data_IF_473234302230
#
_entry.id   IF_473234302230
#
_cell.length_a   1.000
_cell.length_b   1.000
_cell.length_c   1.000
_cell.angle_alpha   90.00
_cell.angle_beta   90.00
_cell.angle_gamma   90.00
#
_symmetry.space_group_name_H-M   'P 1'
#
loop_
_entity.id
_entity.type
_entity.pdbx_description
1 polymer ?
#
# COMPACT_ATOMS: atom_id res chain seq x y z
N UNK A 1 12.90 60.29 -12.10
CA UNK A 1 13.01 58.95 -12.52
C UNK A 1 13.48 57.97 -11.40
N UNK A 2 14.71 58.48 -10.52
CA UNK A 2 14.88 57.85 -8.98
C UNK A 2 13.70 57.04 -8.17
N UNK A 3 12.87 58.01 -7.93
CA UNK A 3 11.92 57.67 -7.04
C UNK A 3 10.83 56.72 -7.72
N UNK A 4 10.62 56.80 -8.86
CA UNK A 4 9.92 55.99 -9.18
C UNK A 4 10.14 54.49 -9.50
N UNK A 5 11.67 54.38 -10.27
CA UNK A 5 12.45 53.24 -9.82
C UNK A 5 12.28 52.17 -8.30
N UNK A 6 12.57 53.09 -7.28
CA UNK A 6 12.31 52.46 -5.82
C UNK A 6 11.00 51.90 -6.12
N UNK A 7 10.10 52.58 -6.17
CA UNK A 7 8.59 52.08 -5.67
C UNK A 7 8.13 51.30 -6.94
N UNK A 8 8.58 50.82 -7.89
CA UNK A 8 8.61 49.78 -8.97
C UNK A 8 9.37 48.07 -8.40
N UNK A 9 10.49 48.56 -7.71
CA UNK A 9 11.44 48.03 -7.18
C UNK A 9 10.53 47.25 -5.63
N UNK A 10 10.38 48.15 -4.52
CA UNK A 10 9.59 48.17 -3.58
C UNK A 10 7.83 46.88 -4.03
N UNK A 11 6.91 47.38 -4.80
CA UNK A 11 5.99 46.85 -5.65
C UNK A 11 6.54 45.02 -6.33
N UNK A 12 7.35 45.25 -7.01
CA UNK A 12 7.81 44.13 -7.26
C UNK A 12 8.65 43.10 -6.52
N UNK A 13 9.15 43.50 -5.24
CA UNK A 13 9.63 42.88 -3.91
C UNK A 13 8.03 41.76 -3.27
N UNK A 14 6.90 42.80 -3.23
CA UNK A 14 6.10 42.37 -2.62
C UNK A 14 5.36 41.37 -3.13
N UNK A 15 5.05 41.42 -4.77
CA UNK A 15 4.77 40.90 -5.43
C UNK A 15 5.22 39.38 -5.40
N UNK A 16 6.74 38.97 -5.83
CA UNK A 16 7.52 38.45 -5.62
C UNK A 16 7.34 37.33 -4.28
N UNK A 17 7.29 38.00 -3.10
CA UNK A 17 7.29 37.60 -1.98
C UNK A 17 5.89 36.71 -1.81
N UNK A 18 4.86 37.11 -2.28
CA UNK A 18 3.62 36.72 -1.91
C UNK A 18 3.32 35.89 -2.98
N UNK A 19 3.74 35.56 -4.75
CA UNK A 19 4.12 34.55 -4.92
C UNK A 19 4.60 33.29 -4.14
N UNK A 20 5.82 33.26 -3.88
CA UNK A 20 6.49 32.67 -2.77
C UNK A 20 6.10 31.70 -1.86
N UNK A 21 5.00 32.93 -1.07
CA UNK A 21 5.31 32.65 0.24
C UNK A 21 3.62 31.74 -0.24
N UNK A 22 2.62 31.87 -0.82
CA UNK A 22 1.80 31.05 -1.49
C UNK A 22 2.26 29.86 -2.15
N UNK A 23 3.07 29.64 -2.97
CA UNK A 23 4.04 28.50 -3.30
C UNK A 23 4.45 27.62 -2.14
N UNK A 24 4.76 27.90 -1.50
CA UNK A 24 5.37 27.50 -0.39
C UNK A 24 4.98 26.87 0.74
N UNK A 25 3.54 27.64 0.82
CA UNK A 25 2.13 27.00 1.88
C UNK A 25 1.45 25.92 1.06
N UNK A 26 1.76 26.07 -0.31
CA UNK A 26 1.22 24.78 -1.13
C UNK A 26 1.83 23.65 -0.94
N UNK A 27 3.28 23.80 -1.32
CA UNK A 27 3.69 22.74 -0.83
C UNK A 27 4.09 21.90 0.29
N UNK A 28 3.70 22.65 1.44
CA UNK A 28 3.93 22.67 2.79
C UNK A 28 2.75 21.87 3.38
N UNK A 29 1.65 22.02 2.31
CA UNK A 29 0.27 21.40 2.83
C UNK A 29 0.30 20.23 1.83
N UNK A 30 0.71 19.78 0.84
CA UNK A 30 1.04 18.51 -0.02
C UNK A 30 1.73 17.64 0.77
N UNK A 31 3.19 18.41 1.91
CA UNK A 31 3.91 17.65 2.78
C UNK A 31 2.78 17.03 3.46
N UNK A 32 2.21 17.93 3.99
CA UNK A 32 1.87 17.39 5.28
C UNK A 32 0.71 16.45 5.07
N UNK A 33 -0.08 16.04 4.19
CA UNK A 33 -0.84 15.20 3.67
C UNK A 33 -0.19 14.27 3.16
N UNK A 34 1.00 14.53 2.81
CA UNK A 34 1.50 12.75 2.08
C UNK A 34 2.05 12.29 3.70
N UNK A 35 2.58 13.09 4.60
CA UNK A 35 2.82 12.32 5.99
C UNK A 35 1.87 11.61 6.49
N UNK A 36 0.73 12.55 6.57
CA UNK A 36 0.01 11.78 7.15
C UNK A 36 -0.91 10.65 6.68
N UNK A 37 -0.85 10.38 5.02
CA UNK A 37 -1.24 9.18 4.23
C UNK A 37 -0.07 8.40 4.17
N UNK A 38 1.39 8.46 4.57
CA UNK A 38 2.39 7.60 5.12
C UNK A 38 1.64 7.01 6.68
N UNK A 39 1.77 7.52 7.19
CA UNK A 39 1.42 6.98 8.75
C UNK A 39 0.22 6.64 8.92
N UNK A 40 -0.76 6.55 7.85
CA UNK A 40 -1.62 5.49 7.91
C UNK A 40 -1.50 4.42 7.40
N UNK A 41 -0.40 4.34 6.62
CA UNK A 41 -0.10 3.25 5.76
C UNK A 41 0.51 2.31 6.81
N UNK A 42 1.50 2.94 7.65
CA UNK A 42 2.25 2.54 8.37
C UNK A 42 1.47 1.74 9.61
N UNK A 43 0.12 2.22 10.19
CA UNK A 43 0.01 1.62 11.03
C UNK A 43 -0.79 0.74 10.86
N UNK A 44 -1.73 0.33 9.08
CA UNK A 44 -2.30 -0.87 8.27
C UNK A 44 -1.18 -1.41 8.78
N UNK A 45 0.25 -1.12 8.22
CA UNK A 45 0.61 -2.39 8.20
C UNK A 45 1.24 -3.51 9.29
N UNK A 46 1.54 -2.14 9.72
CA UNK A 46 1.86 -2.80 11.62
C UNK A 46 0.27 -3.51 12.03
N UNK A 47 -0.66 -3.80 11.95
CA UNK A 47 -1.91 -4.41 11.96
C UNK A 47 -1.88 -5.56 11.00
N UNK A 48 -1.76 -5.25 10.03
CA UNK A 48 -1.65 -6.55 9.29
C UNK A 48 -0.73 -7.33 9.92
N UNK A 49 0.71 -6.85 10.17
CA UNK A 49 1.73 -7.66 10.30
C UNK A 49 1.85 -8.44 11.49
N UNK A 50 0.94 -7.70 12.66
CA UNK A 50 0.41 -8.45 13.81
C UNK A 50 -0.70 -9.76 13.86
N UNK A 51 -1.63 -9.08 12.98
CA UNK A 51 -2.48 -10.54 12.57
C UNK A 51 -2.01 -11.46 11.63
N UNK A 52 -0.90 -11.47 11.24
CA UNK A 52 0.28 -11.99 10.18
C UNK A 52 0.71 -12.98 10.87
N UNK A 53 1.50 -12.47 12.18
CA UNK A 53 2.43 -13.24 12.65
C UNK A 53 1.98 -13.84 14.18
N UNK A 54 0.72 -13.39 14.20
CA UNK A 54 -0.15 -14.91 15.47
C UNK A 54 -1.44 -15.31 14.38
N UNK A 55 -1.39 -14.54 13.99
CA UNK A 55 -3.45 -15.85 13.17
C UNK A 55 -3.23 -16.07 11.81
N UNK A 56 -2.65 -15.30 10.65
CA UNK A 56 -2.52 -16.18 9.45
C UNK A 56 -1.41 -16.58 9.02
N UNK A 57 -0.09 -16.46 9.62
CA UNK A 57 1.16 -17.26 9.12
C UNK A 57 0.65 -18.47 8.37
N UNK A 58 1.02 -19.36 8.16
CA UNK A 58 1.03 -20.95 7.45
C UNK A 58 1.53 -21.80 8.67
N UNK A 59 2.53 -21.15 9.44
CA UNK A 59 2.91 -22.17 10.40
C UNK A 59 2.17 -21.70 11.98
N UNK A 60 1.05 -20.06 12.18
CA UNK A 60 0.56 -20.38 13.07
C UNK A 60 -0.51 -20.99 12.86
N UNK A 61 -1.22 -20.95 11.06
CA UNK A 61 -2.61 -22.04 11.53
C UNK A 61 -2.62 -23.43 11.00
N UNK A 62 -1.40 -23.82 10.94
CA UNK A 62 -0.98 -25.28 11.38
C UNK A 62 -0.92 -25.64 12.70
N UNK A 63 0.06 -24.69 13.39
CA UNK A 63 -0.37 -24.91 15.15
C UNK A 63 -1.30 -25.16 15.39
N UNK A 64 -2.90 -23.97 14.97
CA UNK A 64 -3.61 -24.02 15.41
C UNK A 64 -4.92 -25.12 15.22
N UNK A 65 -4.62 -25.35 13.87
CA UNK A 65 -4.77 -26.85 12.88
C UNK A 65 -4.79 -27.71 14.78
N UNK A 66 -3.50 -28.04 14.64
CA UNK A 66 -3.46 -29.07 15.67
C UNK A 66 -4.00 -28.81 16.93
N UNK A 67 -4.20 -27.90 17.77
CA UNK A 67 -5.04 -27.72 18.66
C UNK A 67 -6.28 -27.36 18.78
N UNK A 68 -6.82 -26.86 18.15
CA UNK A 68 -8.38 -27.04 17.90
C UNK A 68 -9.08 -28.01 16.89
N UNK A 69 -8.53 -28.40 15.97
CA UNK A 69 -9.25 -29.50 14.69
C UNK A 69 -8.92 -30.78 15.55
N UNK A 70 -9.92 -31.50 15.77
CA UNK A 70 -10.15 -33.19 16.14
C UNK A 70 -9.73 -34.15 14.33
N UNK A 71 -9.35 -33.60 13.73
CA UNK A 71 -8.85 -34.11 12.21
C UNK A 71 -7.08 -33.61 11.70
N UNK A 72 -6.75 -34.63 11.39
CA UNK A 72 -5.41 -34.36 10.92
C UNK A 72 -5.37 -33.71 9.42
N UNK A 73 -4.58 -32.65 9.21
CA UNK A 73 -4.77 -31.92 7.64
C UNK A 73 -3.58 -33.45 7.15
N UNK A 74 -3.89 -33.45 6.21
CA UNK A 74 -3.39 -34.41 5.21
C UNK A 74 -2.57 -33.23 4.29
N UNK A 75 -1.23 -33.63 4.35
CA UNK A 75 -0.35 -32.64 3.62
C UNK A 75 -0.26 -33.30 1.90
N UNK A 76 -0.73 -32.73 1.38
CA UNK A 76 -1.42 -32.93 -0.50
C UNK A 76 0.02 -32.40 -1.46
N UNK A 77 0.71 -32.89 -2.11
CA UNK A 77 1.86 -32.79 -3.10
C UNK A 77 0.69 -31.53 -3.69
N UNK A 78 1.84 -30.28 -4.33
CA UNK A 78 1.45 -29.33 -5.54
C UNK A 78 1.00 -30.12 -6.60
N UNK A 79 1.58 -30.88 -7.12
CA UNK A 79 1.26 -32.23 -8.18
C UNK A 79 0.28 -32.65 -8.23
N UNK A 80 -0.50 -32.82 -6.82
CA UNK A 80 -2.17 -33.38 -6.67
C UNK A 80 -2.83 -32.57 -7.10
N UNK A 81 -2.40 -31.48 -7.00
CA UNK A 81 -3.57 -30.23 -7.67
C UNK A 81 -3.85 -29.74 -8.53
N UNK A 82 -5.24 -30.05 -9.12
CA UNK A 82 -5.43 -30.08 -10.62
C UNK A 82 -6.18 -28.48 -10.88
N UNK A 83 -5.80 -27.56 -11.68
CA UNK A 83 -6.73 -26.50 -12.56
C UNK A 83 -7.71 -27.21 -13.19
N UNK A 84 -9.08 -26.55 -12.74
CA UNK A 84 -9.85 -26.84 -13.52
C UNK A 84 -10.17 -25.55 -14.51
N UNK A 85 -10.62 -26.11 -15.98
CA UNK A 85 -10.81 -24.88 -16.71
C UNK A 85 -12.07 -25.23 -17.39
N UNK A 86 -12.64 -24.19 -18.42
CA UNK A 86 -14.25 -24.04 -18.39
C UNK A 86 -14.30 -23.79 -19.72
N UNK A 87 -14.44 -24.59 -20.93
CA UNK A 87 -14.17 -23.91 -22.45
C UNK A 87 -15.25 -24.99 -22.87
N UNK A 88 -16.17 -23.97 -23.54
CA UNK A 88 -17.74 -24.26 -24.43
C UNK A 88 -18.24 -25.54 -23.53
N UNK A 89 -18.46 -25.22 -22.69
CA UNK A 89 -19.31 -25.97 -21.31
C UNK A 89 -18.43 -27.83 -21.15
N UNK A 90 -17.33 -27.63 -21.42
CA UNK A 90 -16.58 -28.78 -21.16
C UNK A 90 -15.33 -28.34 -20.02
N UNK A 91 -15.33 -29.24 -19.32
CA UNK A 91 -14.50 -29.32 -18.14
C UNK A 91 -13.21 -29.82 -18.72
N UNK A 92 -12.48 -29.08 -18.05
CA UNK A 92 -10.48 -29.69 -18.97
C UNK A 92 -9.78 -29.65 -18.07
N UNK A 93 -9.27 -30.47 -16.81
CA UNK A 93 -8.06 -30.41 -16.20
C UNK A 93 -6.82 -30.94 -16.60
N UNK A 94 -6.14 -29.67 -15.89
CA UNK A 94 -5.00 -29.26 -16.38
C UNK A 94 -3.52 -29.20 -14.89
N UNK A 95 -2.60 -29.56 -14.94
CA UNK A 95 -1.72 -29.35 -13.74
C UNK A 95 -1.59 -28.27 -13.79
N UNK A 96 -1.58 -27.62 -12.56
CA UNK A 96 -1.70 -26.34 -11.39
C UNK A 96 0.21 -25.96 -11.88
N UNK A 97 -0.08 -24.97 -12.22
CA UNK A 97 1.34 -24.30 -12.80
C UNK A 97 1.55 -22.39 -12.36
N UNK A 98 1.72 -22.69 -11.37
CA UNK A 98 2.31 -21.45 -10.54
C UNK A 98 3.43 -20.92 -11.30
N UNK A 99 3.45 -19.46 -11.90
CA UNK A 99 4.09 -18.76 -12.61
C UNK A 99 4.90 -17.59 -11.38
N UNK A 100 6.27 -17.91 -11.45
CA UNK A 100 6.77 -16.47 -10.35
C UNK A 100 6.81 -15.08 -11.20
#
# INVERSE_FOLDING_TARGET
MKKFFVFILIFSLIVITSLIKNSTKKVDDEIYSLNENIRFLENRLKDTKLEYDYLSSSEKLLEYQKLYFENSLQKKSIDEIKSVEILKNKLKLNKLRISD
#
